data_IF_814062154423
#
_entry.id   IF_814062154423
#
_cell.length_a   1.000
_cell.length_b   1.000
_cell.length_c   1.000
_cell.angle_alpha   90.00
_cell.angle_beta   90.00
_cell.angle_gamma   90.00
#
_symmetry.space_group_name_H-M   'P 1'
#
loop_
_entity.id
_entity.type
_entity.pdbx_description
1 polymer ?
#
# COMPACT_ATOMS: atom_id res chain seq x y z
N UNK A 1 -4.39 6.80 2.96
CA UNK A 1 -4.63 5.79 3.81
C UNK A 1 -5.63 4.96 3.23
N UNK A 2 -5.95 3.34 2.64
CA UNK A 2 -6.86 2.75 2.35
C UNK A 2 -7.69 3.09 2.10
N UNK A 3 -8.61 3.27 3.33
CA UNK A 3 -10.30 4.05 2.93
C UNK A 3 -10.62 5.42 2.44
N UNK A 4 -9.84 6.34 2.46
CA UNK A 4 -9.56 7.55 1.49
C UNK A 4 -9.49 7.36 0.37
N UNK A 5 -8.19 6.54 -0.19
CA UNK A 5 -8.04 6.20 -1.42
C UNK A 5 -9.03 5.54 -2.53
N UNK A 6 -9.66 4.46 -1.58
CA UNK A 6 -11.08 4.14 -1.83
C UNK A 6 -12.06 4.35 -2.11
N UNK A 7 -11.74 6.03 -2.00
CA UNK A 7 -13.09 7.13 -1.44
C UNK A 7 -14.35 7.02 -0.83
N UNK A 8 -14.14 6.30 0.51
CA UNK A 8 -15.13 5.65 1.33
C UNK A 8 -15.27 6.56 2.53
N UNK A 9 -15.86 6.50 3.52
CA UNK A 9 -16.13 6.81 5.12
C UNK A 9 -16.06 5.76 5.53
N UNK A 10 -15.09 6.04 7.18
CA UNK A 10 -15.33 4.79 8.19
C UNK A 10 -16.48 4.28 8.40
N UNK A 11 -17.54 4.88 8.24
CA UNK A 11 -19.14 4.70 8.53
C UNK A 11 -19.57 3.49 7.71
N UNK A 12 -19.29 3.98 6.01
CA UNK A 12 -19.33 3.16 4.79
C UNK A 12 -18.65 1.41 5.13
N UNK A 13 -17.44 1.69 5.14
CA UNK A 13 -16.56 0.50 5.26
C UNK A 13 -17.00 -0.40 6.61
N UNK A 14 -17.14 0.32 7.96
CA UNK A 14 -17.93 -0.90 8.69
C UNK A 14 -19.14 -1.15 8.19
N UNK A 15 -20.23 -0.72 7.68
CA UNK A 15 -20.89 -1.31 6.81
C UNK A 15 -20.79 -2.29 6.49
N UNK A 16 -20.50 -2.27 5.27
CA UNK A 16 -19.54 -2.83 4.56
C UNK A 16 -18.95 -4.21 4.81
N UNK A 17 -18.40 -4.34 6.15
CA UNK A 17 -17.60 -5.34 6.66
C UNK A 17 -18.59 -5.91 7.88
N UNK A 18 -20.00 -5.31 7.81
CA UNK A 18 -20.63 -5.63 9.08
C UNK A 18 -20.37 -5.47 10.61
N UNK A 19 -19.12 -4.31 10.44
CA UNK A 19 -18.99 -4.11 12.33
C UNK A 19 -19.71 -2.91 12.46
N UNK A 20 -19.58 -3.27 14.00
CA UNK A 20 -20.13 -2.14 15.03
C UNK A 20 -19.72 -0.71 14.48
N UNK A 21 -20.17 0.32 14.84
CA UNK A 21 -20.42 1.42 14.80
C UNK A 21 -18.58 1.94 15.55
N UNK A 22 -17.99 2.74 14.58
CA UNK A 22 -16.62 3.27 15.20
C UNK A 22 -15.77 1.67 15.99
N UNK A 23 -15.86 0.90 15.23
CA UNK A 23 -15.21 0.21 15.39
C UNK A 23 -13.59 -0.01 14.63
N UNK A 24 -13.82 0.72 13.70
CA UNK A 24 -12.03 1.41 12.32
C UNK A 24 -11.80 2.56 13.43
N UNK A 25 -12.62 3.73 14.26
CA UNK A 25 -12.02 4.69 14.81
C UNK A 25 -11.25 3.87 16.02
N UNK A 26 -11.92 2.81 16.26
CA UNK A 26 -11.13 2.46 17.80
C UNK A 26 -9.83 1.46 17.54
N UNK A 27 -9.61 1.03 16.37
CA UNK A 27 -8.04 0.43 15.71
C UNK A 27 -7.36 1.80 15.72
N UNK A 28 -7.95 2.39 15.48
CA UNK A 28 -6.36 3.63 14.81
C UNK A 28 -6.39 3.93 16.00
N UNK A 29 -6.98 4.66 17.34
CA UNK A 29 -6.41 4.95 18.51
C UNK A 29 -6.59 4.30 20.02
N UNK A 30 -7.57 3.25 19.81
CA UNK A 30 -7.39 2.58 21.01
C UNK A 30 -7.23 1.15 21.58
N UNK A 31 -7.67 0.31 20.61
CA UNK A 31 -7.33 -1.39 20.63
C UNK A 31 -6.60 -1.24 19.11
N UNK A 32 -6.43 -3.23 19.39
CA UNK A 32 -5.51 -3.11 18.30
C UNK A 32 -6.58 -4.65 17.59
N UNK A 33 -7.17 -4.56 16.55
CA UNK A 33 -7.75 -5.49 15.64
C UNK A 33 -6.98 -6.60 16.43
N UNK A 34 -7.98 -8.29 16.00
CA UNK A 34 -7.58 -9.20 16.00
C UNK A 34 -7.09 -9.89 14.97
N UNK A 35 -6.09 -10.72 14.26
CA UNK A 35 -5.19 -11.47 13.62
C UNK A 35 -6.38 -11.59 12.68
N UNK A 36 -8.09 -12.28 12.31
CA UNK A 36 -8.70 -12.32 11.52
C UNK A 36 -9.13 -10.90 10.99
N UNK A 37 -9.13 -10.14 12.04
CA UNK A 37 -9.87 -8.59 11.41
C UNK A 37 -9.14 -8.00 10.89
N UNK A 38 -7.93 -7.93 10.95
CA UNK A 38 -7.17 -7.83 9.75
C UNK A 38 -6.90 -8.33 8.28
N UNK A 39 -7.03 -9.63 8.34
CA UNK A 39 -7.53 -10.72 6.50
C UNK A 39 -8.69 -9.97 6.18
N UNK A 40 -10.07 -9.75 7.15
CA UNK A 40 -10.64 -9.39 6.50
C UNK A 40 -10.83 -7.94 5.93
N UNK A 41 -9.90 -7.04 6.39
CA UNK A 41 -9.98 -5.44 5.97
C UNK A 41 -9.01 -6.03 5.22
N UNK A 42 -7.85 -6.55 4.80
CA UNK A 42 -6.77 -6.60 3.81
C UNK A 42 -7.57 -7.14 2.43
N UNK A 43 -8.50 -8.40 2.66
CA UNK A 43 -9.34 -8.97 1.94
C UNK A 43 -10.12 -7.66 1.27
N UNK A 44 -11.14 -6.80 1.77
CA UNK A 44 -12.24 -5.87 1.43
C UNK A 44 -11.36 -4.33 0.55
N UNK A 45 -9.92 -4.74 1.51
CA UNK A 45 -9.11 -3.57 -0.10
C UNK A 45 -8.55 -3.94 -1.05
N UNK A 46 -8.60 -5.32 -1.02
CA UNK A 46 -7.83 -6.18 -1.85
C UNK A 46 -6.28 -5.62 -1.79
N UNK A 47 -5.74 -6.11 -0.91
CA UNK A 47 -4.61 -5.91 -0.58
C UNK A 47 -3.91 -6.81 0.33
N UNK A 48 -2.51 -7.12 0.09
CA UNK A 48 -1.93 -8.32 0.86
C UNK A 48 -2.00 -8.06 2.24
N UNK A 49 -1.61 -8.83 3.12
CA UNK A 49 -1.76 -8.66 4.92
C UNK A 49 -0.10 -7.78 5.35
N UNK A 50 0.69 -7.81 4.42
CA UNK A 50 2.39 -7.43 4.61
C UNK A 50 2.09 -6.06 4.04
N UNK A 51 1.16 -5.68 2.80
CA UNK A 51 0.74 -4.16 2.64
C UNK A 51 0.08 -3.14 3.29
N UNK A 52 -0.85 -4.34 4.40
CA UNK A 52 -1.69 -3.65 5.14
C UNK A 52 -1.47 -3.27 6.24
N UNK A 53 -0.10 -4.48 6.63
CA UNK A 53 0.40 -4.32 8.50
C UNK A 53 1.41 -3.10 7.79
N UNK A 54 1.87 -2.16 6.78
CA UNK A 54 3.15 -1.70 6.18
C UNK A 54 4.32 -2.21 6.62
N UNK A 55 4.53 -3.54 6.46
CA UNK A 55 5.56 -4.91 6.33
C UNK A 55 6.61 -4.70 4.97
N UNK A 56 6.04 -4.01 4.12
CA UNK A 56 7.03 -3.70 3.27
C UNK A 56 8.11 -3.16 3.16
N UNK A 57 9.09 -4.09 3.02
CA UNK A 57 10.67 -3.56 3.08
C UNK A 57 11.30 -3.02 2.53
N UNK A 58 11.51 -1.36 2.58
CA UNK A 58 11.88 -0.93 2.25
C UNK A 58 12.59 -0.91 1.35
N UNK A 59 13.83 -2.11 1.22
CA UNK A 59 14.66 -2.53 0.92
C UNK A 59 14.16 -4.21 0.10
N UNK A 60 13.10 -4.50 -0.38
CA UNK A 60 12.30 -5.26 -1.08
C UNK A 60 12.86 -4.92 -2.48
N UNK A 61 13.65 -5.40 -3.13
CA UNK A 61 14.33 -5.33 -4.60
C UNK A 61 13.35 -5.69 -5.31
N UNK A 62 12.21 -6.84 -4.93
CA UNK A 62 11.30 -6.90 -6.12
C UNK A 62 9.93 -6.31 -5.69
N UNK A 63 9.96 -5.07 -4.96
CA UNK A 63 8.83 -4.32 -5.14
C UNK A 63 8.53 -3.66 -6.17
N UNK A 64 7.55 -2.87 -6.82
CA UNK A 64 7.20 -2.49 -8.10
C UNK A 64 7.71 -0.72 -7.81
N UNK A 65 8.12 -0.15 -7.01
CA UNK A 65 8.61 1.18 -6.42
C UNK A 65 10.13 0.46 -7.06
N UNK A 66 10.98 -0.17 -6.08
CA UNK A 66 12.12 -0.43 -6.44
C UNK A 66 12.26 -0.79 -8.20
N UNK A 67 12.01 -2.01 -8.74
CA UNK A 67 11.92 -2.01 -9.90
C UNK A 67 11.91 -0.62 -10.73
N UNK A 68 10.93 -0.05 -10.46
CA UNK A 68 10.56 1.31 -11.46
C UNK A 68 12.00 2.56 -10.78
N UNK A 69 12.52 2.88 -10.22
CA UNK A 69 13.46 3.67 -10.01
C UNK A 69 14.72 3.06 -10.42
N UNK A 70 14.59 1.65 -10.25
CA UNK A 70 16.30 0.95 -11.07
C UNK A 70 16.33 1.17 -12.51
N UNK A 71 14.88 0.78 -13.05
CA UNK A 71 14.97 1.56 -14.83
C UNK A 71 14.72 2.58 -15.17
N UNK A 72 14.38 3.68 -14.05
CA UNK A 72 14.43 5.29 -14.32
C UNK A 72 16.17 5.70 -14.58
N UNK A 73 17.04 4.80 -13.64
CA UNK A 73 18.41 4.86 -13.39
C UNK A 73 19.09 4.51 -14.74
N UNK A 74 18.92 3.34 -15.31
CA UNK A 74 19.26 2.44 -16.25
C UNK A 74 19.20 3.17 -17.27
N UNK A 75 17.74 3.93 -17.67
CA UNK A 75 17.00 4.65 -19.03
C UNK A 75 17.97 6.06 -18.69
N UNK A 76 18.06 6.49 -17.70
CA UNK A 76 19.26 7.84 -17.78
C UNK A 76 20.34 7.75 -18.24
N UNK A 77 21.50 6.82 -17.50
CA UNK A 77 22.03 6.32 -17.99
C UNK A 77 22.33 6.18 -19.37
N UNK A 78 21.62 5.20 -19.76
CA UNK A 78 21.29 4.95 -21.66
C UNK A 78 21.06 6.27 -22.38
N UNK A 79 20.31 7.33 -22.23
CA UNK A 79 20.01 8.66 -22.49
C UNK A 79 21.54 9.43 -22.38
N UNK A 80 22.35 9.23 -21.48
CA UNK A 80 23.25 9.80 -21.34
C UNK A 80 24.64 9.45 -22.21
N UNK A 81 24.57 8.19 -22.76
CA UNK A 81 25.36 7.73 -23.22
C UNK A 81 25.23 7.76 -24.92
N UNK A 82 23.89 7.89 -25.04
CA UNK A 82 23.77 8.09 -26.47
C UNK A 82 23.73 9.59 -26.93
N UNK A 83 23.80 10.42 -26.14
CA UNK A 83 24.59 11.83 -26.43
C UNK A 83 26.22 12.27 -26.37
N UNK A 84 26.47 11.28 -26.15
CA UNK A 84 28.22 11.32 -25.69
C UNK A 84 28.49 10.77 -27.12
N UNK A 85 28.00 9.57 -27.62
CA UNK A 85 28.34 9.04 -28.99
C UNK A 85 28.45 9.81 -30.29
N UNK A 86 27.45 10.98 -30.10
CA UNK A 86 26.87 11.70 -31.30
C UNK A 86 27.94 13.06 -31.50
N UNK A 87 28.79 12.67 -30.59
CA UNK A 87 30.11 13.91 -31.07
C UNK A 87 31.12 13.13 -31.48
#
# INVERSE_FOLDING_TARGET
>A
MLIKDAHKSFNQVERELCYPRNTLKNYKYKKKPSVGRVFEMANYFNVSIEFFLGMEEKDNKNSLAYRLEKLNREKKELEILILEGQK
#
